data_IF_576518617692
#
_entry.id   IF_576518617692
#
_cell.length_a   1.000
_cell.length_b   1.000
_cell.length_c   1.000
_cell.angle_alpha   90.00
_cell.angle_beta   90.00
_cell.angle_gamma   90.00
#
_symmetry.space_group_name_H-M   'P 1'
#
loop_
_entity.id
_entity.type
_entity.pdbx_description
1 polymer ?
#
# COMPACT_ATOMS: atom_id res chain seq x y z
N UNK A 1 9.95 89.42 -2.61
CA UNK A 1 9.83 89.37 -1.32
C UNK A 1 8.42 88.44 -1.17
N UNK A 2 8.61 87.15 -0.70
CA UNK A 2 9.76 86.40 0.03
C UNK A 2 9.41 85.29 0.24
N UNK A 3 10.44 84.13 -0.03
CA UNK A 3 10.73 82.89 0.26
C UNK A 3 10.05 82.50 1.51
N UNK A 4 10.58 80.95 1.88
CA UNK A 4 10.14 80.52 3.05
C UNK A 4 8.74 79.80 3.07
N UNK A 5 8.99 77.98 2.72
CA UNK A 5 8.42 76.99 3.86
C UNK A 5 8.00 76.18 3.14
N UNK A 6 9.06 75.50 2.78
CA UNK A 6 8.59 73.65 2.19
C UNK A 6 10.22 72.84 2.15
N UNK A 7 10.09 72.73 3.76
CA UNK A 7 11.67 71.43 3.45
C UNK A 7 11.37 71.13 5.29
N UNK A 8 10.12 70.25 5.74
CA UNK A 8 10.31 69.62 6.86
C UNK A 8 8.55 68.37 6.80
N UNK A 9 8.26 67.74 5.59
CA UNK A 9 7.28 67.13 5.75
C UNK A 9 7.88 65.87 5.68
N UNK A 10 9.49 65.50 4.38
CA UNK A 10 9.51 64.32 3.72
C UNK A 10 10.32 63.33 4.64
N UNK A 11 10.54 63.54 5.91
CA UNK A 11 11.47 62.94 6.74
C UNK A 11 10.54 62.11 7.92
N UNK A 12 9.46 62.08 7.67
CA UNK A 12 8.67 61.07 9.06
C UNK A 12 8.02 60.00 8.45
N UNK A 13 7.59 59.77 7.28
CA UNK A 13 6.85 58.92 6.37
C UNK A 13 7.82 57.33 6.25
N UNK A 14 9.37 57.39 6.58
CA UNK A 14 10.04 56.44 6.13
C UNK A 14 10.50 55.38 7.00
N UNK A 15 9.91 55.23 8.29
CA UNK A 15 10.41 54.42 9.39
C UNK A 15 9.22 53.64 9.77
N UNK A 16 8.14 53.54 9.26
CA UNK A 16 6.98 53.11 9.94
C UNK A 16 6.84 51.81 8.68
N UNK A 17 7.20 51.39 7.62
CA UNK A 17 7.25 50.69 6.31
C UNK A 17 8.36 49.13 6.51
N UNK A 18 8.98 49.07 7.94
CA UNK A 18 9.71 47.61 7.80
C UNK A 18 9.66 47.02 9.42
N UNK A 19 8.47 46.96 9.76
CA UNK A 19 8.05 45.94 10.96
C UNK A 19 6.65 44.98 10.55
N UNK A 20 6.39 45.59 9.39
CA UNK A 20 5.31 44.18 9.33
C UNK A 20 5.43 42.96 8.52
N UNK A 21 6.32 42.79 7.91
CA UNK A 21 7.18 41.51 6.85
C UNK A 21 7.58 40.03 8.00
N UNK A 22 7.63 40.62 9.16
CA UNK A 22 8.37 38.99 9.69
C UNK A 22 7.26 38.06 10.53
N UNK A 23 5.59 38.65 10.24
CA UNK A 23 4.36 37.63 10.94
C UNK A 23 3.97 36.43 9.32
N UNK A 24 5.01 36.06 8.34
CA UNK A 24 4.35 35.13 7.27
C UNK A 24 5.00 34.09 6.94
N UNK A 25 6.02 33.46 7.89
CA UNK A 25 6.33 32.13 7.94
C UNK A 25 6.78 31.20 8.86
N UNK A 26 5.49 31.09 9.18
CA UNK A 26 4.62 30.23 10.37
C UNK A 26 4.24 28.64 8.83
N UNK A 27 4.99 28.70 8.15
CA UNK A 27 5.00 27.48 6.89
C UNK A 27 3.60 26.04 8.09
N UNK A 28 3.33 25.91 8.45
CA UNK A 28 2.34 24.89 8.70
C UNK A 28 3.03 23.78 8.20
N UNK A 29 4.00 23.12 8.97
CA UNK A 29 5.00 21.31 9.18
C UNK A 29 3.49 20.69 9.39
N UNK A 30 2.76 20.28 8.39
CA UNK A 30 1.49 19.35 8.38
C UNK A 30 2.58 18.11 8.66
N UNK A 31 2.28 17.56 9.86
CA UNK A 31 2.76 15.86 9.75
C UNK A 31 3.28 15.07 9.03
N UNK A 32 3.94 15.22 7.96
CA UNK A 32 4.23 13.95 7.67
C UNK A 32 3.62 12.92 7.85
N UNK A 33 2.23 11.89 7.10
CA UNK A 33 1.62 10.79 7.68
C UNK A 33 2.58 10.21 7.39
N UNK A 34 3.26 9.17 8.17
CA UNK A 34 4.33 8.52 7.85
C UNK A 34 3.56 7.09 6.48
N UNK A 35 3.52 7.21 5.47
CA UNK A 35 2.81 6.83 4.72
C UNK A 35 2.76 4.97 5.28
N UNK A 36 1.78 4.61 4.98
CA UNK A 36 1.56 3.04 6.20
C UNK A 36 2.57 1.95 5.32
N UNK A 37 2.87 0.92 5.84
CA UNK A 37 3.68 -0.34 4.75
C UNK A 37 2.55 -0.53 4.08
N UNK A 38 2.99 -0.42 2.64
CA UNK A 38 2.10 -0.99 1.33
C UNK A 38 1.84 -2.73 1.49
N UNK A 39 0.60 -2.82 1.51
CA UNK A 39 0.58 -4.57 1.33
C UNK A 39 -0.63 -4.45 0.18
N UNK A 40 -0.88 -5.81 -0.50
CA UNK A 40 -1.71 -6.44 -0.99
C UNK A 40 -1.76 -7.24 -0.52
N UNK A 41 -3.04 -7.73 -0.48
CA UNK A 41 -4.00 -9.13 -0.83
C UNK A 41 -4.98 -9.45 -1.91
N UNK A 42 -4.20 -10.48 -2.50
CA UNK A 42 -4.83 -11.13 -3.84
C UNK A 42 -5.36 -12.43 -3.74
N UNK A 43 -6.81 -12.63 -3.42
CA UNK A 43 -7.86 -13.87 -3.39
C UNK A 43 -8.43 -14.07 -4.79
N UNK A 44 -8.64 -15.38 -4.70
CA UNK A 44 -9.28 -16.34 -6.27
C UNK A 44 -10.50 -15.55 -6.72
N UNK A 45 -11.41 -15.16 -6.01
CA UNK A 45 -12.35 -14.57 -6.28
C UNK A 45 -13.11 -13.18 -4.67
N UNK A 46 -13.57 -12.94 -5.12
CA UNK A 46 -14.16 -11.98 -3.82
C UNK A 46 -16.21 -12.59 -3.49
N UNK A 47 -16.87 -13.75 -4.01
CA UNK A 47 -17.92 -14.32 -3.73
C UNK A 47 -18.23 -15.16 -3.09
N UNK A 48 -16.91 -16.16 -3.08
CA UNK A 48 -16.80 -16.95 -1.97
C UNK A 48 -16.58 -16.69 -0.57
N UNK A 49 -17.34 -17.06 0.30
CA UNK A 49 -17.13 -16.73 1.84
C UNK A 49 -16.06 -16.89 2.53
N UNK A 50 -15.20 -17.94 1.47
CA UNK A 50 -14.02 -18.40 2.57
C UNK A 50 -13.00 -17.09 2.07
N UNK A 51 -12.72 -16.41 0.92
CA UNK A 51 -11.95 -14.98 0.59
C UNK A 51 -12.31 -14.12 1.12
N UNK A 52 -13.94 -13.93 1.32
CA UNK A 52 -14.50 -12.73 1.93
C UNK A 52 -13.80 -12.49 3.11
N UNK A 53 -14.01 -13.97 4.15
CA UNK A 53 -13.50 -14.00 5.57
C UNK A 53 -12.43 -13.83 5.64
N UNK A 54 -11.28 -14.24 4.78
CA UNK A 54 -9.84 -13.65 4.46
C UNK A 54 -9.70 -12.10 4.57
N UNK A 55 -10.35 -11.80 3.44
CA UNK A 55 -10.18 -10.35 3.44
C UNK A 55 -10.20 -9.26 4.67
N UNK A 56 -11.86 -9.73 4.99
CA UNK A 56 -12.18 -9.05 6.04
C UNK A 56 -11.01 -8.91 7.87
N UNK A 57 -10.59 -10.28 7.59
CA UNK A 57 -9.35 -10.36 8.61
C UNK A 57 -8.17 -10.01 8.40
N UNK A 58 -7.73 -9.97 7.12
CA UNK A 58 -6.46 -9.17 7.04
C UNK A 58 -6.88 -7.71 6.60
N UNK A 59 -8.06 -7.26 6.25
CA UNK A 59 -8.00 -5.41 6.72
C UNK A 59 -8.08 -5.21 7.90
N UNK A 60 -9.04 -6.25 8.88
CA UNK A 60 -8.73 -5.69 10.43
C UNK A 60 -7.64 -5.52 10.85
N UNK A 61 -6.39 -6.96 10.58
CA UNK A 61 -4.70 -6.84 11.31
C UNK A 61 -4.39 -5.41 11.08
N UNK A 62 -4.85 -5.41 8.88
CA UNK A 62 -4.07 -4.11 8.34
C UNK A 62 -3.96 -2.87 9.48
N UNK A 63 -5.36 -2.48 10.01
CA UNK A 63 -5.46 -1.36 10.73
C UNK A 63 -4.88 -1.58 11.65
N UNK A 64 -5.16 -2.58 12.43
CA UNK A 64 -4.04 -2.60 13.59
C UNK A 64 -3.04 -2.27 13.98
N UNK A 65 -1.90 -3.13 12.68
CA UNK A 65 -0.55 -2.69 12.08
C UNK A 65 -0.82 -1.06 11.39
N UNK A 66 -1.16 -0.33 10.92
CA UNK A 66 -0.97 0.60 10.23
C UNK A 66 -0.48 0.21 8.90
N UNK A 67 -0.85 -0.85 8.33
CA UNK A 67 -0.67 -1.53 7.13
C UNK A 67 -1.69 -0.95 6.78
N UNK A 68 -1.64 -0.40 5.04
CA UNK A 68 -2.30 0.24 4.12
C UNK A 68 -2.31 -1.42 2.77
N UNK A 69 -3.19 -2.21 3.33
CA UNK A 69 -3.80 -3.01 2.57
C UNK A 69 -4.57 -3.07 1.33
N UNK A 70 -4.44 -2.83 0.11
CA UNK A 70 -4.69 -3.00 -0.98
C UNK A 70 -5.35 -4.35 -1.19
N UNK A 71 -6.71 -4.59 -1.29
CA UNK A 71 -7.38 -6.01 -2.08
C UNK A 71 -7.93 -6.19 -3.01
N UNK A 72 -7.41 -7.22 -3.80
CA UNK A 72 -7.54 -7.39 -5.07
C UNK A 72 -8.43 -8.69 -5.19
N UNK A 73 -9.18 -9.11 -6.09
CA UNK A 73 -9.59 -10.54 -6.35
C UNK A 73 -9.65 -11.11 -8.09
N UNK A 74 -9.49 -12.02 -7.99
CA UNK A 74 -9.91 -12.37 -10.16
C UNK A 74 -12.06 -12.07 -10.07
N UNK A 75 -11.96 -12.66 -10.96
CA UNK A 75 -13.29 -12.80 -11.37
C UNK A 75 -13.69 -13.91 -11.00
N UNK A 76 -12.97 -15.20 -11.30
CA UNK A 76 -13.46 -16.42 -11.10
C UNK A 76 -11.90 -17.14 -10.31
N UNK A 77 -12.26 -18.25 -9.98
CA UNK A 77 -11.49 -19.17 -9.38
C UNK A 77 -10.31 -19.59 -10.30
N UNK A 78 -10.69 -19.29 -11.56
CA UNK A 78 -9.46 -19.71 -12.23
C UNK A 78 -9.28 -18.11 -12.88
N UNK A 79 -9.23 -17.25 -12.65
CA UNK A 79 -8.86 -15.83 -13.55
C UNK A 79 -7.33 -15.23 -12.95
N UNK A 80 -5.97 -16.20 -13.63
CA UNK A 80 -5.04 -16.07 -13.34
C UNK A 80 -4.51 -14.34 -14.28
N UNK A 81 -5.12 -14.13 -15.09
CA UNK A 81 -4.68 -12.70 -15.91
C UNK A 81 -5.13 -11.63 -14.76
N UNK A 82 -6.62 -11.49 -14.32
CA UNK A 82 -7.07 -10.36 -13.23
C UNK A 82 -5.47 -10.85 -12.06
N UNK A 83 -5.25 -11.96 -11.81
CA UNK A 83 -4.36 -12.16 -10.22
C UNK A 83 -2.98 -11.64 -10.69
N UNK A 84 -2.30 -11.55 -12.26
CA UNK A 84 -1.33 -11.34 -12.71
C UNK A 84 -1.25 -9.82 -12.87
N UNK A 85 -2.25 -8.85 -13.55
CA UNK A 85 -2.83 -6.96 -13.17
C UNK A 85 -2.53 -7.05 -11.84
N UNK A 86 -3.58 -7.81 -10.88
CA UNK A 86 -2.80 -6.90 -9.30
C UNK A 86 -1.89 -6.79 -9.21
N UNK A 87 -1.11 -8.24 -9.34
CA UNK A 87 0.44 -8.32 -8.86
C UNK A 87 1.44 -7.18 -9.25
N UNK A 88 1.12 -6.96 -10.64
CA UNK A 88 1.71 -5.99 -11.89
C UNK A 88 1.23 -4.09 -10.84
N UNK A 89 -0.07 -4.53 -10.26
CA UNK A 89 -0.40 -3.36 -9.87
C UNK A 89 0.17 -2.95 -8.29
N UNK A 90 0.28 -3.98 -7.80
CA UNK A 90 1.23 -3.96 -7.15
C UNK A 90 2.94 -3.74 -6.51
N UNK A 91 3.32 -3.78 -7.71
CA UNK A 91 4.53 -3.70 -8.03
C UNK A 91 4.73 -2.68 -8.59
N UNK A 92 3.70 -1.90 -9.05
CA UNK A 92 3.86 -0.51 -9.77
C UNK A 92 3.73 0.57 -8.64
N UNK A 93 2.98 0.21 -7.55
CA UNK A 93 2.74 1.03 -6.27
C UNK A 93 3.30 0.83 -4.86
N UNK A 94 4.36 0.27 -5.42
CA UNK A 94 5.52 0.19 -5.02
C UNK A 94 4.99 -0.52 -3.42
N UNK A 95 4.24 -1.79 -2.86
CA UNK A 95 3.89 -2.41 -2.22
C UNK A 95 5.12 -3.39 -1.58
N UNK A 96 5.39 -3.29 -0.07
CA UNK A 96 6.24 -4.52 0.83
C UNK A 96 6.01 -5.56 0.79
N UNK A 97 4.90 -6.09 0.77
CA UNK A 97 3.94 -7.25 1.00
C UNK A 97 2.97 -8.05 -0.06
N UNK A 98 2.94 -8.92 -0.35
CA UNK A 98 2.13 -9.58 -1.34
C UNK A 98 1.70 -11.07 -0.58
N UNK A 99 0.41 -11.22 -0.49
CA UNK A 99 -0.56 -12.28 0.27
C UNK A 99 -1.16 -12.71 -1.25
N UNK A 100 -0.67 -13.92 -1.27
CA UNK A 100 -1.59 -14.35 -2.97
C UNK A 100 -2.53 -15.60 -2.29
N UNK A 101 -3.41 -16.12 -3.03
CA UNK A 101 -4.31 -17.55 -3.31
C UNK A 101 -4.25 -17.39 -5.13
N UNK A 102 -2.83 -18.38 -4.92
CA UNK A 102 -3.08 -18.40 -6.60
C UNK A 102 -3.98 -19.25 -7.32
N UNK A 103 -5.14 -18.63 -8.63
CA UNK A 103 -5.60 -19.39 -9.12
C UNK A 103 -4.88 -20.35 -9.85
N UNK A 104 -4.03 -20.06 -10.67
CA UNK A 104 -3.13 -20.86 -11.34
C UNK A 104 -1.71 -20.72 -10.65
N UNK A 105 -0.69 -22.05 -10.30
CA UNK A 105 -0.11 -22.38 -9.24
C UNK A 105 1.04 -22.41 -10.28
N UNK A 106 1.42 -22.76 -11.19
CA UNK A 106 2.12 -22.31 -12.20
C UNK A 106 2.35 -20.95 -13.10
N UNK A 107 1.07 -20.85 -13.72
CA UNK A 107 1.47 -19.64 -14.70
C UNK A 107 1.86 -18.77 -14.25
N UNK A 108 1.30 -18.16 -12.45
CA UNK A 108 1.55 -16.97 -11.79
C UNK A 108 2.92 -16.91 -11.44
N UNK A 109 3.76 -17.59 -11.52
CA UNK A 109 4.99 -18.18 -11.20
C UNK A 109 6.14 -17.21 -11.73
N UNK A 110 6.00 -16.71 -13.12
CA UNK A 110 6.99 -15.92 -13.39
C UNK A 110 6.58 -14.24 -13.28
N UNK A 111 5.06 -13.84 -12.80
CA UNK A 111 5.04 -12.24 -12.03
C UNK A 111 5.59 -12.55 -10.39
N UNK A 112 5.57 -13.50 -10.04
CA UNK A 112 5.75 -13.91 -8.91
C UNK A 112 6.62 -12.96 -8.26
N UNK A 113 7.77 -13.78 -9.31
CA UNK A 113 9.31 -13.39 -9.47
C UNK A 113 9.88 -11.76 -9.89
N UNK A 114 8.96 -11.32 -10.53
CA UNK A 114 9.02 -10.13 -11.15
C UNK A 114 8.75 -9.36 -9.78
N UNK A 115 7.97 -9.44 -9.13
CA UNK A 115 7.54 -8.85 -7.26
C UNK A 115 8.71 -9.09 -6.46
N UNK A 116 9.39 -10.64 -6.39
CA UNK A 116 10.72 -10.78 -5.30
C UNK A 116 11.49 -9.95 -6.04
N UNK A 117 11.92 -10.09 -6.97
CA UNK A 117 13.19 -9.36 -7.83
C UNK A 117 12.92 -7.78 -7.66
N UNK A 118 11.91 -7.24 -7.45
CA UNK A 118 11.47 -5.97 -6.81
C UNK A 118 11.43 -5.72 -5.25
N UNK A 119 12.12 -6.57 -4.41
CA UNK A 119 12.51 -6.75 -3.52
C UNK A 119 10.65 -7.09 -2.42
N UNK A 120 10.03 -7.08 -2.64
CA UNK A 120 8.44 -7.26 -2.10
C UNK A 120 8.53 -8.89 -1.75
N UNK A 121 8.32 -9.09 -0.36
CA UNK A 121 7.55 -9.77 0.09
C UNK A 121 6.46 -10.74 -0.34
N UNK A 122 6.75 -12.16 -1.08
CA UNK A 122 5.68 -13.06 -1.25
C UNK A 122 5.01 -13.70 -0.67
N UNK A 123 4.18 -14.22 0.42
CA UNK A 123 3.37 -15.41 0.77
C UNK A 123 2.17 -15.30 0.16
N UNK A 124 2.30 -16.79 -0.29
CA UNK A 124 1.41 -17.70 -0.40
C UNK A 124 0.53 -18.18 0.40
N UNK A 125 -1.01 -17.93 0.37
CA UNK A 125 -2.00 -18.61 1.08
C UNK A 125 -2.54 -19.51 0.83
N UNK A 126 -3.33 -20.63 1.52
CA UNK A 126 -4.26 -21.70 1.06
C UNK A 126 -3.72 -22.74 -0.08
N UNK A 127 -3.40 -21.78 -1.03
CA UNK A 127 -2.91 -22.62 -2.49
C UNK A 127 -1.22 -22.30 -2.88
N UNK A 128 -0.09 -23.80 -2.48
CA UNK A 128 1.16 -23.45 -2.47
C UNK A 128 1.08 -22.88 -4.27
N UNK A 129 2.25 -22.08 -4.44
CA UNK A 129 2.97 -22.09 -5.94
C UNK A 129 3.81 -23.79 -6.03
N UNK A 130 3.27 -23.87 -7.54
CA UNK A 130 4.61 -24.99 -8.60
C UNK A 130 5.35 -24.17 -9.10
N UNK A 131 6.87 -24.54 -8.55
CA UNK A 131 7.47 -25.00 -7.91
C UNK A 131 7.33 -24.14 -6.38
N UNK A 132 7.12 -24.65 -4.88
CA UNK A 132 6.44 -24.13 -3.70
C UNK A 132 7.37 -22.91 -3.40
N UNK A 133 8.65 -23.22 -4.17
CA UNK A 133 9.70 -21.78 -3.42
C UNK A 133 9.63 -20.72 -4.31
N UNK A 134 8.29 -20.75 -5.23
CA UNK A 134 8.57 -19.32 -6.03
C UNK A 134 7.88 -18.20 -5.49
N UNK A 135 7.35 -18.75 -3.83
CA UNK A 135 6.65 -17.71 -3.02
C UNK A 135 8.05 -17.81 -1.89
N UNK A 136 8.35 -16.40 -0.96
CA UNK A 136 8.97 -16.68 0.07
C UNK A 136 8.67 -17.38 1.37
N UNK A 137 7.24 -17.40 1.31
CA UNK A 137 6.38 -18.56 2.22
C UNK A 137 5.29 -18.90 1.66
N UNK A 138 4.91 -19.74 2.38
CA UNK A 138 3.32 -20.73 2.10
C UNK A 138 2.98 -21.06 3.51
N UNK A 139 1.41 -20.61 3.43
CA UNK A 139 0.62 -20.91 4.87
C UNK A 139 -0.80 -21.20 4.05
N UNK A 140 -0.32 -22.58 4.46
CA UNK A 140 -1.78 -23.48 4.11
C UNK A 140 -2.19 -24.48 5.02
N UNK A 141 -3.15 -24.93 5.22
CA UNK A 141 -3.40 -26.34 5.59
C UNK A 141 -3.11 -27.44 5.43
N UNK A 142 -2.49 -28.04 6.45
CA UNK A 142 -2.17 -29.92 6.14
C UNK A 142 -3.70 -30.69 5.83
N UNK A 143 -4.05 -30.00 4.65
CA UNK A 143 -4.70 -31.42 3.97
C UNK A 143 -5.08 -32.87 4.17
N UNK A 144 -3.55 -33.37 3.98
CA UNK A 144 -3.21 -34.89 4.53
C UNK A 144 -3.72 -34.70 5.76
N UNK A 145 -3.06 -34.02 6.38
CA UNK A 145 -2.99 -34.61 7.81
C UNK A 145 -4.71 -34.05 8.42
N UNK A 146 -5.20 -33.27 7.96
CA UNK A 146 -6.80 -33.06 8.39
C UNK A 146 -7.56 -34.29 7.47
N UNK A 147 -7.52 -34.48 6.46
CA UNK A 147 -8.27 -35.67 5.99
C UNK A 147 -8.27 -37.06 6.68
N UNK A 148 -6.57 -37.26 7.49
CA UNK A 148 -6.03 -38.56 7.97
C UNK A 148 -6.84 -38.33 9.35
N UNK A 149 -7.04 -37.51 9.91
CA UNK A 149 -8.06 -37.15 11.20
C UNK A 149 -9.38 -37.50 11.15
N UNK A 150 -10.05 -37.24 9.78
CA UNK A 150 -11.60 -36.44 9.85
C UNK A 150 -11.78 -38.70 9.27
N UNK A 151 -10.58 -39.14 8.50
CA UNK A 151 -10.92 -40.71 8.27
C UNK A 151 -10.66 -41.79 9.28
N UNK A 152 -9.85 -41.56 10.33
CA UNK A 152 -9.60 -42.40 11.52
C UNK A 152 -10.85 -42.45 12.31
#
# INVERSE_FOLDING_TARGET
MGVFHGRIIVKTILKSAAAAAVLLSFASIAPAQAAGIGACLITKTDTNPFFVKMKEGATAKAAELGVDLKAYAGKDDGDNEGQVAAVETCIADGAKGILITPSDTKAIVPTIKKARDAGILVIALDTPHDPIDAADQTMATDNFQAGFLIGA
#
